data_IF_945128537414
#
_entry.id   IF_945128537414
#
_cell.length_a   1.000
_cell.length_b   1.000
_cell.length_c   1.000
_cell.angle_alpha   90.00
_cell.angle_beta   90.00
_cell.angle_gamma   90.00
#
_symmetry.space_group_name_H-M   'P 1'
#
loop_
_entity.id
_entity.type
_entity.pdbx_description
1 polymer ?
#
# COMPACT_ATOMS: atom_id res chain seq x y z
N UNK A 1 -3.87 22.27 -21.03
CA UNK A 1 -4.40 20.92 -20.26
C UNK A 1 -6.15 20.05 -20.55
N UNK A 2 -6.59 19.41 -21.65
CA UNK A 2 -8.04 19.41 -21.49
C UNK A 2 -8.41 18.57 -20.51
N UNK A 3 -9.34 19.54 -19.60
CA UNK A 3 -9.85 19.06 -18.77
C UNK A 3 -11.05 17.96 -19.22
N UNK A 4 -11.06 16.84 -18.88
CA UNK A 4 -11.89 15.80 -19.02
C UNK A 4 -13.23 16.33 -18.29
N UNK A 5 -13.75 16.02 -19.06
CA UNK A 5 -15.70 16.27 -18.19
C UNK A 5 -15.81 15.01 -17.42
N UNK A 6 -15.96 14.85 -16.44
CA UNK A 6 -16.22 13.82 -15.91
C UNK A 6 -17.33 13.73 -14.54
N UNK A 7 -18.50 15.22 -15.31
CA UNK A 7 -19.54 15.67 -14.42
C UNK A 7 -20.59 14.58 -15.15
N UNK A 8 -20.96 14.05 -13.89
CA UNK A 8 -22.15 13.05 -14.32
C UNK A 8 -21.64 10.85 -14.45
N UNK A 9 -20.46 10.93 -14.27
CA UNK A 9 -19.47 9.79 -14.21
C UNK A 9 -19.79 9.21 -12.74
N UNK A 10 -20.01 8.10 -12.60
CA UNK A 10 -19.96 7.39 -12.00
C UNK A 10 -18.99 6.14 -11.43
N UNK A 11 -18.34 6.79 -10.03
CA UNK A 11 -16.89 6.01 -9.71
C UNK A 11 -17.55 5.44 -8.13
N UNK A 12 -16.45 3.86 -8.53
CA UNK A 12 -16.76 3.11 -7.42
C UNK A 12 -15.28 3.78 -6.16
N UNK A 13 -15.51 4.07 -5.33
CA UNK A 13 -14.64 3.80 -4.03
C UNK A 13 -14.31 2.60 -3.18
N UNK A 14 -13.46 1.87 -3.40
CA UNK A 14 -13.18 0.73 -2.56
C UNK A 14 -12.54 0.87 -1.09
N UNK A 15 -13.79 0.36 -0.31
CA UNK A 15 -13.34 0.83 1.51
C UNK A 15 -14.00 2.30 1.59
N UNK A 16 -14.48 2.50 2.76
CA UNK A 16 -15.29 3.61 3.64
C UNK A 16 -14.45 3.98 4.53
N UNK A 17 -12.99 3.57 5.18
CA UNK A 17 -12.44 4.66 5.87
C UNK A 17 -12.01 5.89 6.17
N UNK A 18 -11.72 6.71 6.90
CA UNK A 18 -11.61 8.03 6.99
C UNK A 18 -11.09 8.76 6.08
N UNK A 19 -9.88 8.49 5.95
CA UNK A 19 -8.57 8.40 4.72
C UNK A 19 -9.54 9.23 3.28
N UNK A 20 -10.54 8.38 3.21
CA UNK A 20 -11.41 8.15 1.66
C UNK A 20 -12.17 9.57 1.82
N UNK A 21 -12.64 10.15 3.48
CA UNK A 21 -13.28 11.17 3.14
C UNK A 21 -12.88 12.51 2.47
N UNK A 22 -11.78 12.56 1.92
CA UNK A 22 -10.93 13.46 1.10
C UNK A 22 -11.39 13.12 -0.38
N UNK A 23 -11.15 11.46 -0.14
CA UNK A 23 -11.48 11.45 -1.81
C UNK A 23 -13.15 11.34 -2.46
N UNK A 24 -13.85 11.19 -2.08
CA UNK A 24 -15.03 11.34 -1.89
C UNK A 24 -15.50 13.20 -2.12
N UNK A 25 -15.17 13.66 -1.15
CA UNK A 25 -15.46 15.58 -1.71
C UNK A 25 -14.76 15.72 -2.68
N UNK A 26 -13.63 15.12 -3.18
CA UNK A 26 -12.74 16.02 -4.19
C UNK A 26 -13.65 15.60 -5.63
N UNK A 27 -13.94 14.43 -5.56
CA UNK A 27 -14.89 13.57 -6.99
C UNK A 27 -16.26 14.54 -6.72
N UNK A 28 -16.89 14.72 -6.30
CA UNK A 28 -18.05 15.21 -5.76
C UNK A 28 -18.20 16.80 -6.18
N UNK A 29 -16.47 17.52 -5.29
CA UNK A 29 -16.19 19.03 -6.27
C UNK A 29 -16.30 18.66 -7.77
N UNK A 30 -15.66 17.97 -8.71
CA UNK A 30 -15.49 17.43 -10.08
C UNK A 30 -17.03 17.26 -10.63
N UNK A 31 -17.55 16.91 -10.02
CA UNK A 31 -19.43 16.43 -10.39
C UNK A 31 -19.60 14.94 -10.96
N UNK A 32 -18.52 14.31 -10.06
CA UNK A 32 -18.31 13.05 -9.94
C UNK A 32 -19.54 12.10 -9.17
N UNK A 33 -20.13 11.50 -9.31
CA UNK A 33 -21.07 10.65 -8.72
C UNK A 33 -20.65 9.65 -8.11
N UNK A 34 -20.24 9.18 -6.36
CA UNK A 34 -19.24 9.03 -5.72
C UNK A 34 -20.31 8.00 -5.42
N UNK A 35 -19.26 6.59 -5.22
CA UNK A 35 -20.29 4.94 -4.51
C UNK A 35 -18.78 4.83 -3.58
N UNK A 36 -19.16 4.49 -2.75
CA UNK A 36 -18.63 3.94 -1.50
C UNK A 36 -18.60 1.97 -1.56
N UNK A 37 -17.72 1.24 -1.27
CA UNK A 37 -18.06 0.04 -1.01
C UNK A 37 -17.57 -0.76 0.43
N UNK A 38 -17.85 -0.90 1.30
CA UNK A 38 -17.28 -1.34 2.36
C UNK A 38 -18.32 -2.64 3.30
N UNK A 39 -17.64 -3.44 3.76
CA UNK A 39 -18.42 -4.09 4.37
C UNK A 39 -18.73 -3.72 5.72
N UNK A 40 -18.36 -2.92 6.61
CA UNK A 40 -18.69 -2.34 7.32
C UNK A 40 -19.94 -1.14 7.31
N UNK A 41 -21.25 -1.02 7.63
CA UNK A 41 -22.28 -0.39 7.96
C UNK A 41 -21.67 1.57 7.95
N UNK A 42 -20.67 1.57 9.03
CA UNK A 42 -20.98 2.75 9.50
C UNK A 42 -19.68 3.08 9.16
N UNK A 43 -18.77 3.19 8.00
CA UNK A 43 -17.87 3.31 7.33
C UNK A 43 -17.92 5.32 6.85
N UNK A 44 -16.81 5.74 7.66
CA UNK A 44 -16.85 7.13 7.24
C UNK A 44 -17.59 7.64 5.75
N UNK A 45 -16.71 7.23 5.48
CA UNK A 45 -17.00 7.89 3.94
C UNK A 45 -17.91 7.22 3.47
N UNK A 46 -18.76 6.31 3.39
CA UNK A 46 -20.32 6.02 3.51
C UNK A 46 -20.75 7.39 3.28
N UNK A 47 -21.16 7.76 4.55
CA UNK A 47 -22.12 9.12 5.16
C UNK A 47 -21.82 10.26 3.63
N UNK A 48 -20.60 10.29 3.22
CA UNK A 48 -20.09 11.23 2.16
C UNK A 48 -20.78 10.92 1.07
N UNK A 49 -21.15 10.07 0.40
CA UNK A 49 -20.56 9.23 -0.81
C UNK A 49 -22.58 9.52 -1.06
N UNK A 50 -22.72 9.55 -2.50
CA UNK A 50 -24.45 10.04 -3.00
C UNK A 50 -24.41 8.19 -3.24
N UNK A 51 -24.06 7.28 -2.79
CA UNK A 51 -24.56 6.07 -2.37
C UNK A 51 -23.54 5.09 -2.05
N UNK A 52 -23.89 4.24 -1.03
CA UNK A 52 -22.63 3.09 -0.77
C UNK A 52 -23.63 1.50 -0.79
N UNK A 53 -22.66 1.10 -0.78
CA UNK A 53 -23.10 -0.64 -1.04
C UNK A 53 -22.32 -1.13 0.27
N UNK A 54 -22.60 -2.24 0.66
CA UNK A 54 -22.77 -3.36 1.45
C UNK A 54 -21.67 -4.66 1.35
N UNK A 55 -20.59 -4.18 0.89
CA UNK A 55 -20.17 -5.46 -0.22
C UNK A 55 -18.32 -5.13 0.24
N UNK A 56 -17.65 -6.15 0.73
CA UNK A 56 -16.09 -6.69 1.11
C UNK A 56 -15.51 -6.07 -0.53
N UNK A 57 -14.47 -5.87 -0.14
CA UNK A 57 -13.61 -5.14 -1.01
C UNK A 57 -13.22 -6.65 -1.80
N UNK A 58 -13.11 -7.78 -0.55
CA UNK A 58 -12.39 -8.84 -1.35
C UNK A 58 -13.18 -9.95 -2.30
N UNK A 59 -14.49 -9.49 -2.15
CA UNK A 59 -16.09 -9.93 -3.21
C UNK A 59 -15.91 -9.37 -4.59
N UNK A 60 -14.63 -9.83 -5.36
CA UNK A 60 -14.65 -9.66 -6.57
C UNK A 60 -15.62 -9.67 -7.44
N UNK A 61 -16.29 -10.79 -7.24
CA UNK A 61 -17.84 -11.66 -7.90
C UNK A 61 -18.80 -10.38 -8.00
N UNK A 62 -19.28 -10.01 -6.63
CA UNK A 62 -20.04 -9.37 -5.90
C UNK A 62 -19.97 -7.71 -6.75
N UNK A 63 -18.78 -7.48 -6.41
CA UNK A 63 -18.33 -6.04 -6.88
C UNK A 63 -18.44 -5.46 -8.39
N UNK A 64 -18.25 -6.88 -9.10
CA UNK A 64 -18.08 -6.51 -10.93
C UNK A 64 -19.35 -6.81 -10.99
N UNK A 65 -20.61 -7.16 -10.68
CA UNK A 65 -22.11 -7.62 -10.92
C UNK A 65 -22.22 -6.73 -10.80
N UNK A 66 -22.44 -6.26 -9.52
CA UNK A 66 -22.91 -4.50 -9.30
C UNK A 66 -22.51 -3.48 -10.28
N UNK A 67 -21.50 -3.21 -10.18
CA UNK A 67 -20.54 -2.20 -11.38
C UNK A 67 -21.34 -2.28 -12.62
N UNK A 68 -21.43 -3.50 -13.51
CA UNK A 68 -22.03 -3.71 -14.78
C UNK A 68 -23.57 -3.27 -14.58
N UNK A 69 -24.61 -3.91 -13.36
CA UNK A 69 -25.94 -3.47 -13.34
C UNK A 69 -26.28 -2.01 -13.19
N UNK A 70 -24.88 -1.09 -12.48
CA UNK A 70 -25.03 0.21 -12.13
C UNK A 70 -24.24 1.14 -13.31
N UNK A 71 -23.62 0.40 -14.05
CA UNK A 71 -22.66 1.16 -15.49
C UNK A 71 -21.57 2.24 -14.58
N UNK A 72 -21.15 1.49 -13.57
CA UNK A 72 -19.72 1.99 -13.56
C UNK A 72 -18.73 2.94 -14.56
N UNK A 73 -18.22 4.03 -14.41
CA UNK A 73 -17.30 4.24 -15.44
C UNK A 73 -15.81 4.19 -14.67
N UNK A 74 -15.68 4.19 -13.73
CA UNK A 74 -14.47 4.09 -12.68
C UNK A 74 -14.35 3.26 -11.44
N UNK A 75 -13.27 2.83 -11.19
CA UNK A 75 -12.79 1.99 -9.91
C UNK A 75 -11.92 2.85 -9.14
N UNK A 76 -11.64 2.87 -7.80
CA UNK A 76 -10.74 3.52 -7.21
C UNK A 76 -10.38 2.82 -6.42
N UNK A 77 -9.03 2.74 -5.96
CA UNK A 77 -8.73 2.15 -4.35
C UNK A 77 -7.35 3.26 -4.02
N UNK A 78 -7.58 4.14 -2.94
CA UNK A 78 -7.17 4.99 -2.35
C UNK A 78 -6.22 4.42 -0.78
N UNK A 79 -4.82 3.83 -0.51
CA UNK A 79 -4.31 3.83 0.24
C UNK A 79 -4.74 2.54 1.17
N UNK A 80 -5.28 1.45 0.39
CA UNK A 80 -5.73 0.08 1.21
C UNK A 80 -4.82 -0.92 0.60
N UNK A 81 -3.94 -0.95 0.99
CA UNK A 81 -3.08 -2.07 0.33
C UNK A 81 -3.86 -3.42 -0.01
N UNK A 82 -4.72 -4.13 0.43
CA UNK A 82 -5.41 -5.31 0.67
C UNK A 82 -6.11 -5.54 -0.71
N UNK A 83 -6.52 -3.91 -0.80
CA UNK A 83 -7.56 -3.85 -2.07
C UNK A 83 -6.97 -3.77 -3.39
N UNK A 84 -5.42 -3.55 -3.38
CA UNK A 84 -4.72 -3.87 -4.62
C UNK A 84 -5.00 -4.78 -5.75
N UNK A 85 -5.01 -5.97 -5.29
CA UNK A 85 -5.48 -6.96 -6.26
C UNK A 85 -6.93 -7.27 -6.85
N UNK A 86 -7.38 -7.25 -5.79
CA UNK A 86 -8.66 -6.90 -5.88
C UNK A 86 -9.17 -5.98 -6.91
N UNK A 87 -8.87 -4.43 -6.54
CA UNK A 87 -8.74 -3.40 -7.53
C UNK A 87 -8.38 -3.85 -9.02
N UNK A 88 -7.28 -4.08 -9.07
CA UNK A 88 -6.68 -4.79 -10.51
C UNK A 88 -7.75 -5.53 -11.14
N UNK A 89 -8.13 -6.60 -10.67
CA UNK A 89 -9.13 -7.63 -11.14
C UNK A 89 -10.47 -6.87 -11.76
N UNK A 90 -11.39 -5.84 -10.61
CA UNK A 90 -12.42 -5.32 -10.98
C UNK A 90 -12.13 -4.62 -12.01
N UNK A 91 -10.59 -4.12 -12.29
CA UNK A 91 -10.47 -2.81 -13.49
C UNK A 91 -10.52 -4.01 -15.02
N UNK A 92 -9.83 -4.85 -15.25
CA UNK A 92 -9.74 -5.93 -15.88
C UNK A 92 -11.10 -6.46 -16.36
N UNK A 93 -11.77 -6.82 -15.33
CA UNK A 93 -13.04 -7.70 -15.73
C UNK A 93 -13.81 -6.18 -16.15
N UNK A 94 -13.77 -5.57 -15.73
CA UNK A 94 -14.77 -4.38 -16.55
C UNK A 94 -14.58 -3.70 -17.29
N UNK A 95 -12.90 -3.78 -18.11
CA UNK A 95 -12.18 -3.26 -18.76
C UNK A 95 -12.07 -1.87 -18.32
N UNK A 96 -11.89 -1.26 -17.29
CA UNK A 96 -11.89 -0.03 -16.97
C UNK A 96 -10.38 0.43 -16.92
N UNK A 97 -9.99 1.80 -16.75
CA UNK A 97 -8.84 2.45 -16.81
C UNK A 97 -8.18 1.93 -15.11
N UNK A 98 -7.09 1.29 -15.34
CA UNK A 98 -6.18 1.04 -13.92
C UNK A 98 -5.09 1.85 -13.76
N UNK A 99 -4.49 2.02 -12.32
CA UNK A 99 -3.50 2.62 -12.10
C UNK A 99 -2.35 1.70 -12.35
N UNK A 100 -2.10 0.81 -12.71
CA UNK A 100 -1.11 -0.73 -12.85
C UNK A 100 -1.78 -1.72 -13.95
N UNK A 101 -0.44 -2.08 -14.27
CA UNK A 101 -0.36 -3.67 -14.75
C UNK A 101 -0.52 -4.62 -13.52
N UNK A 102 -0.78 -6.25 -14.08
CA UNK A 102 -0.63 -7.18 -12.86
C UNK A 102 1.02 -7.52 -12.51
N UNK A 103 1.61 -7.09 -13.70
CA UNK A 103 2.84 -6.93 -13.35
C UNK A 103 3.63 -5.83 -12.27
N UNK A 104 3.01 -4.62 -12.64
CA UNK A 104 3.35 -3.28 -11.15
C UNK A 104 2.72 -3.77 -10.10
N UNK A 105 1.96 -4.18 -9.49
CA UNK A 105 1.38 -4.47 -8.43
C UNK A 105 1.93 -5.70 -7.75
N UNK A 106 2.54 -6.66 -8.61
CA UNK A 106 3.14 -8.07 -8.52
C UNK A 106 4.62 -7.56 -7.92
N UNK A 107 5.38 -6.84 -8.42
CA UNK A 107 6.60 -6.12 -8.17
C UNK A 107 6.39 -5.03 -6.94
N UNK A 108 5.16 -4.45 -6.90
CA UNK A 108 5.39 -3.22 -5.54
C UNK A 108 4.37 -4.01 -4.57
N UNK A 109 3.81 -5.09 -4.64
CA UNK A 109 3.83 -5.60 -2.70
C UNK A 109 4.17 -6.27 -2.48
N UNK A 110 5.17 -6.76 -3.15
CA UNK A 110 6.49 -7.93 -2.48
C UNK A 110 7.72 -7.38 -2.62
N UNK A 111 8.21 -6.99 -1.02
CA UNK A 111 9.67 -6.64 -1.01
C UNK A 111 10.76 -7.29 -1.67
N UNK A 112 10.86 -8.50 -1.76
CA UNK A 112 11.73 -8.95 -2.35
C UNK A 112 11.91 -8.82 -3.86
N UNK A 113 10.38 -8.95 -4.44
CA UNK A 113 10.45 -8.56 -6.23
C UNK A 113 10.90 -6.97 -6.54
N UNK A 114 10.44 -6.15 -5.26
CA UNK A 114 10.97 -4.58 -5.78
C UNK A 114 12.35 -5.07 -5.63
N UNK A 115 13.06 -5.49 -4.57
CA UNK A 115 14.45 -4.88 -4.35
C UNK A 115 14.99 -5.30 -5.04
N UNK A 116 14.62 -6.79 -6.02
CA UNK A 116 15.45 -7.74 -7.36
C UNK A 116 15.10 -6.54 -8.49
N UNK A 117 13.97 -5.44 -8.49
CA UNK A 117 13.89 -4.58 -9.68
C UNK A 117 14.33 -3.69 -9.60
N UNK A 118 14.56 -2.89 -8.27
CA UNK A 118 15.84 -1.94 -8.11
C UNK A 118 17.03 -2.59 -8.09
N UNK A 119 17.71 -3.38 -8.18
CA UNK A 119 19.31 -3.69 -7.89
C UNK A 119 18.99 -3.88 -9.83
N UNK A 120 18.04 -4.84 -10.58
CA UNK A 120 18.41 -4.95 -12.10
C UNK A 120 18.46 -4.10 -13.33
N UNK A 121 17.88 -2.24 -12.38
CA UNK A 121 17.78 -1.00 -12.59
C UNK A 121 18.89 -0.38 -12.01
N UNK A 122 19.88 -0.46 -11.59
CA UNK A 122 21.08 0.28 -10.98
C UNK A 122 20.17 1.02 -9.87
N UNK A 123 19.09 1.18 -9.01
CA UNK A 123 19.33 1.75 -8.05
C UNK A 123 19.62 1.15 -6.41
N UNK A 124 20.58 1.71 -5.81
CA UNK A 124 20.59 1.36 -4.90
C UNK A 124 19.82 0.80 -3.35
N UNK A 125 20.18 -0.04 -2.98
CA UNK A 125 19.50 -0.78 -1.80
C UNK A 125 20.04 -1.20 -0.96
N UNK A 126 19.31 -1.18 0.61
CA UNK A 126 19.77 -1.40 1.69
C UNK A 126 20.55 -2.78 1.58
N UNK A 127 21.58 -2.93 2.17
CA UNK A 127 22.36 -4.31 2.39
C UNK A 127 21.79 -5.12 2.73
N UNK A 128 21.67 -6.71 2.41
CA UNK A 128 21.18 -7.61 3.17
C UNK A 128 21.97 -8.94 3.42
N UNK A 129 21.23 -9.31 4.40
CA UNK A 129 22.27 -10.50 5.28
C UNK A 129 20.92 -11.54 4.42
N UNK A 130 21.52 -13.11 4.12
CA UNK A 130 21.03 -14.61 4.40
C UNK A 130 20.88 -15.21 5.63
N UNK A 131 19.79 -15.90 6.01
CA UNK A 131 20.05 -16.70 6.97
C UNK A 131 21.35 -17.32 7.16
N UNK A 132 21.95 -17.89 6.58
CA UNK A 132 23.75 -18.66 6.41
C UNK A 132 24.55 -17.55 6.84
N UNK A 133 24.29 -16.19 6.59
CA UNK A 133 24.86 -14.89 6.83
C UNK A 133 25.11 -15.15 8.70
N UNK A 134 23.46 -15.12 9.12
CA UNK A 134 23.00 -15.08 10.39
C UNK A 134 23.61 -16.35 11.70
N UNK A 135 23.41 -17.11 10.69
CA UNK A 135 23.83 -18.40 11.69
C UNK A 135 25.77 -18.52 11.50
N UNK A 136 26.14 -18.18 10.69
CA UNK A 136 27.55 -17.63 10.87
C UNK A 136 27.87 -16.79 11.17
N UNK A 137 26.87 -15.83 11.67
CA UNK A 137 27.74 -14.56 12.58
C UNK A 137 28.32 -13.68 11.35
N UNK A 138 28.01 -13.69 10.20
CA UNK A 138 28.81 -12.33 9.84
C UNK A 138 27.80 -11.50 8.88
N UNK A 139 27.25 -11.20 10.40
CA UNK A 139 26.13 -9.72 10.01
C UNK A 139 26.46 -8.76 11.25
N UNK A 140 26.49 -7.55 10.72
CA UNK A 140 26.60 -6.28 11.43
C UNK A 140 25.31 -6.10 12.40
N UNK A 141 25.26 -6.38 13.40
CA UNK A 141 24.12 -5.78 14.64
C UNK A 141 23.68 -4.40 14.47
N UNK A 142 23.29 -3.90 14.93
CA UNK A 142 21.54 -4.48 14.54
C UNK A 142 21.21 -4.64 13.22
N UNK A 143 20.10 -5.48 13.06
CA UNK A 143 19.66 -6.00 11.50
C UNK A 143 17.97 -5.75 11.69
N UNK A 144 17.63 -5.76 10.86
CA UNK A 144 16.24 -5.61 10.44
C UNK A 144 15.74 -6.79 9.59
N UNK A 145 14.35 -7.70 10.17
CA UNK A 145 13.79 -8.70 9.91
C UNK A 145 12.40 -8.41 9.77
N UNK A 146 11.72 -8.50 8.43
CA UNK A 146 10.81 -7.91 7.84
C UNK A 146 9.63 -9.22 7.06
N UNK A 147 8.69 -9.72 7.13
CA UNK A 147 8.13 -10.63 6.12
C UNK A 147 8.13 -9.72 4.58
N UNK A 148 8.36 -11.00 3.42
CA UNK A 148 8.24 -10.44 2.23
C UNK A 148 7.11 -9.60 2.00
N UNK A 149 5.55 -10.47 2.54
CA UNK A 149 4.70 -9.40 2.04
C UNK A 149 3.47 -9.24 2.80
N UNK A 150 3.89 -8.55 3.96
CA UNK A 150 2.85 -8.06 4.92
C UNK A 150 2.55 -7.02 5.37
N UNK A 151 1.59 -6.23 5.59
CA UNK A 151 1.36 -4.45 5.48
C UNK A 151 1.26 -4.14 7.30
N UNK A 152 1.39 -2.94 7.98
CA UNK A 152 1.39 -2.20 8.83
C UNK A 152 2.21 -2.65 9.78
N UNK A 153 3.04 -2.96 9.34
CA UNK A 153 4.74 -2.99 9.83
C UNK A 153 4.13 -4.27 11.16
N UNK A 154 3.40 -5.52 10.40
CA UNK A 154 3.29 -6.86 10.64
C UNK A 154 4.59 -7.75 10.82
N UNK A 155 4.73 -8.21 11.89
CA UNK A 155 5.98 -9.24 11.58
C UNK A 155 7.55 -8.75 11.64
N UNK A 156 7.60 -7.28 11.91
CA UNK A 156 8.70 -6.61 12.21
C UNK A 156 9.84 -6.74 13.34
N UNK A 157 10.78 -7.33 13.12
CA UNK A 157 12.06 -7.11 14.31
C UNK A 157 13.25 -6.57 14.34
N UNK A 158 13.34 -5.35 15.23
CA UNK A 158 15.14 -5.47 14.87
C UNK A 158 15.60 -6.02 15.72
N UNK A 159 16.60 -6.84 15.14
CA UNK A 159 17.33 -7.41 16.27
C UNK A 159 18.79 -7.42 16.75
N UNK A 160 19.25 -7.43 18.10
CA UNK A 160 20.52 -6.79 18.26
C UNK A 160 21.44 -8.03 18.76
N UNK A 161 21.12 -9.43 18.52
CA UNK A 161 21.63 -10.98 18.24
C UNK A 161 21.63 -11.62 17.41
N UNK A 162 21.97 -12.78 17.08
CA UNK A 162 21.50 -13.95 16.82
C UNK A 162 20.56 -14.55 17.24
N UNK A 163 20.25 -14.64 18.61
CA UNK A 163 18.95 -15.09 19.15
C UNK A 163 18.03 -14.38 18.52
N UNK A 164 17.78 -13.52 18.44
CA UNK A 164 16.93 -12.54 18.38
C UNK A 164 16.41 -12.64 16.81
N UNK A 165 17.47 -11.99 16.38
CA UNK A 165 17.89 -12.83 14.65
C UNK A 165 16.44 -14.19 14.15
N UNK A 166 16.83 -15.18 14.65
CA UNK A 166 16.65 -16.64 14.55
C UNK A 166 14.80 -16.70 14.97
N UNK A 167 14.88 -15.95 16.01
CA UNK A 167 13.42 -15.61 16.54
C UNK A 167 12.23 -14.69 15.50
N UNK A 168 13.22 -13.47 14.98
CA UNK A 168 12.32 -12.97 14.12
C UNK A 168 12.15 -13.16 12.67
N UNK A 169 13.06 -14.33 12.29
CA UNK A 169 13.32 -14.57 10.97
C UNK A 169 11.88 -15.65 11.54
N UNK A 170 11.58 -16.35 12.33
CA UNK A 170 10.07 -17.12 12.46
C UNK A 170 8.87 -16.52 12.85
N UNK A 171 9.30 -15.13 13.09
CA UNK A 171 8.22 -13.93 13.45
C UNK A 171 7.38 -13.57 11.71
N UNK A 172 8.77 -13.41 11.34
CA UNK A 172 8.77 -12.77 9.89
C UNK A 172 7.82 -14.02 8.77
N UNK A 173 8.01 -15.30 8.80
CA UNK A 173 7.88 -16.30 7.89
C UNK A 173 6.76 -16.90 8.51
N UNK A 174 6.19 -16.56 9.86
CA UNK A 174 4.28 -16.85 9.79
C UNK A 174 3.54 -15.96 9.67
N UNK A 175 4.13 -14.22 10.09
CA UNK A 175 2.90 -13.65 9.35
C UNK A 175 3.34 -13.61 7.87
N UNK A 176 4.21 -13.98 6.44
CA UNK A 176 4.19 -14.00 5.36
C UNK A 176 3.13 -15.20 5.00
N UNK A 177 2.58 -14.93 3.75
CA UNK A 177 1.94 -15.39 3.42
C UNK A 177 2.80 -16.79 2.63
N UNK A 178 4.26 -16.37 1.67
CA UNK A 178 4.57 -17.36 1.05
C UNK A 178 6.05 -17.83 2.42
N UNK A 179 5.86 -17.00 3.11
CA UNK A 179 6.95 -17.66 4.02
C UNK A 179 8.19 -17.50 3.90
N UNK A 180 8.32 -16.09 3.16
CA UNK A 180 9.21 -15.35 2.87
C UNK A 180 9.98 -14.41 3.66
N UNK A 181 10.93 -14.39 3.70
CA UNK A 181 11.60 -12.68 5.02
C UNK A 181 12.57 -12.01 4.03
N UNK A 182 12.91 -10.54 4.53
CA UNK A 182 14.12 -9.92 4.07
C UNK A 182 14.52 -9.18 5.38
N UNK A 183 15.96 -9.82 5.24
CA UNK A 183 16.75 -9.63 6.50
C UNK A 183 17.74 -8.37 6.03
N UNK A 184 17.60 -7.24 6.25
CA UNK A 184 18.71 -5.81 5.94
C UNK A 184 19.12 -5.89 7.34
N UNK A 185 20.64 -4.72 7.29
CA UNK A 185 20.98 -3.90 7.95
C UNK A 185 20.25 -2.78 8.51
N UNK A 186 20.27 -2.34 9.68
CA UNK A 186 19.29 -1.46 10.39
C UNK A 186 19.46 0.02 10.63
N UNK A 187 18.79 0.71 9.28
CA UNK A 187 19.11 2.14 9.11
C UNK A 187 18.36 3.08 10.17
N UNK A 188 18.22 2.61 11.53
CA UNK A 188 17.45 3.71 12.38
C UNK A 188 18.63 4.81 13.18
N UNK A 189 19.41 4.75 12.20
CA UNK A 189 20.77 6.20 12.92
C UNK A 189 20.24 7.34 12.21
N UNK A 190 19.55 7.01 10.88
CA UNK A 190 19.79 7.88 9.78
C UNK A 190 18.54 8.27 9.67
N UNK A 191 18.70 9.86 9.14
CA UNK A 191 17.32 10.88 9.14
C UNK A 191 16.42 9.69 7.83
N UNK A 192 14.99 9.69 8.00
CA UNK A 192 14.02 8.95 7.11
C UNK A 192 13.47 9.58 6.80
N UNK A 193 13.54 10.15 4.71
CA UNK A 193 12.25 10.72 4.21
C UNK A 193 11.50 10.14 3.47
N UNK A 194 9.99 10.95 3.82
CA UNK A 194 9.32 10.86 2.94
C UNK A 194 8.78 11.72 1.52
N UNK A 195 8.72 10.87 0.10
CA UNK A 195 8.14 11.00 -1.05
C UNK A 195 6.89 10.59 -1.63
N UNK A 196 6.11 10.97 -2.13
CA UNK A 196 5.05 10.78 -2.90
C UNK A 196 5.06 11.37 -4.13
N UNK A 197 4.93 10.46 -5.29
CA UNK A 197 4.85 10.99 -6.63
C UNK A 197 3.28 10.53 -7.45
N UNK A 198 2.88 11.56 -8.18
CA UNK A 198 1.69 11.01 -9.19
C UNK A 198 2.45 10.44 -10.25
N UNK A 199 2.23 9.40 -10.96
CA UNK A 199 2.84 9.40 -12.46
C UNK A 199 1.13 9.49 -13.51
N UNK A 200 1.49 10.04 -14.47
CA UNK A 200 0.25 11.03 -15.16
C UNK A 200 1.58 10.70 -16.75
N UNK A 201 0.56 9.90 -17.46
CA UNK A 201 1.12 9.07 -18.76
C UNK A 201 2.39 8.77 -18.84
N UNK A 202 2.51 8.16 -17.81
CA UNK A 202 4.25 7.64 -17.67
C UNK A 202 5.36 8.78 -17.31
N UNK A 203 4.98 9.75 -17.15
CA UNK A 203 5.98 10.64 -16.28
C UNK A 203 5.15 11.06 -14.62
N UNK A 204 6.79 10.84 -13.59
CA UNK A 204 6.55 11.16 -12.65
C UNK A 204 6.20 12.26 -11.91
N UNK A 205 5.49 12.60 -11.55
CA UNK A 205 5.56 14.47 -10.99
C UNK A 205 5.33 14.01 -9.31
N UNK A 206 6.77 14.80 -8.75
CA UNK A 206 6.38 14.92 -7.08
C UNK A 206 5.66 15.83 -6.63
N UNK A 207 4.97 14.95 -5.59
CA UNK A 207 3.87 15.85 -4.77
C UNK A 207 3.94 16.15 -3.09
N UNK A 208 5.03 15.62 -3.06
CA UNK A 208 5.37 15.04 -1.56
C UNK A 208 6.91 14.82 -1.08
N UNK A 209 7.58 16.00 -0.63
CA UNK A 209 8.84 15.25 0.04
C UNK A 209 9.07 16.08 1.44
N UNK A 210 9.85 15.20 1.95
CA UNK A 210 9.69 15.84 3.80
C UNK A 210 10.77 14.62 4.44
N UNK A 211 10.90 15.12 5.17
CA UNK A 211 11.17 14.28 6.87
C UNK A 211 10.57 13.46 7.34
N UNK A 212 10.32 12.19 7.86
CA UNK A 212 9.83 11.58 8.54
C UNK A 212 10.20 11.14 9.59
N UNK A 213 9.81 11.94 11.03
CA UNK A 213 10.30 11.53 12.29
C UNK A 213 9.35 10.47 12.90
N UNK A 214 9.88 9.65 14.21
CA UNK A 214 9.25 8.43 14.68
C UNK A 214 8.72 9.41 15.71
N UNK A 215 7.55 8.80 16.27
CA UNK A 215 6.65 9.39 17.28
C UNK A 215 7.62 9.05 18.47
N UNK A 216 6.98 9.66 19.26
CA UNK A 216 8.17 9.75 21.11
C UNK A 216 7.79 8.14 21.34
N UNK A 217 8.47 7.61 22.01
CA UNK A 217 8.59 6.53 22.52
C UNK A 217 7.46 6.25 23.66
N UNK A 218 6.75 6.78 24.50
CA UNK A 218 5.99 7.11 25.46
C UNK A 218 4.61 7.20 24.63
N UNK A 219 4.09 7.27 23.32
CA UNK A 219 3.03 7.24 22.76
C UNK A 219 2.77 6.08 22.24
N UNK A 220 3.01 4.55 22.47
CA UNK A 220 3.13 3.65 22.41
C UNK A 220 2.67 3.54 20.70
N UNK A 221 2.64 4.40 20.01
CA UNK A 221 2.05 4.43 18.55
C UNK A 221 3.57 4.61 17.42
N UNK A 222 3.38 3.85 16.44
CA UNK A 222 4.52 3.58 14.92
C UNK A 222 4.00 5.32 14.74
N UNK A 223 3.45 5.90 15.40
CA UNK A 223 3.16 7.29 14.70
C UNK A 223 4.32 8.14 14.03
N UNK A 224 4.14 7.84 12.92
CA UNK A 224 4.83 8.94 11.97
C UNK A 224 4.68 10.45 11.30
N UNK A 225 5.49 11.31 11.79
CA UNK A 225 4.86 12.36 11.59
C UNK A 225 5.62 13.15 10.77
N UNK A 226 5.33 13.48 9.25
CA UNK A 226 5.84 14.17 8.37
C UNK A 226 5.77 15.41 8.52
N UNK A 227 7.01 16.19 8.72
CA UNK A 227 6.86 17.44 8.42
C UNK A 227 7.55 18.11 7.31
N UNK A 228 6.83 18.97 6.23
CA UNK A 228 7.26 19.03 5.32
C UNK A 228 7.53 20.42 5.51
N UNK A 229 8.81 20.64 4.96
CA UNK A 229 9.34 21.98 4.66
C UNK A 229 8.64 23.23 3.52
#
# INVERSE_FOLDING_TARGET
MERYNLKGKKLLILAGAGVHNKVVRAAKEMGIYTIVTDYLPDSPAKELADESWMLNIMDVDGIVKKCKEEHIDGVMNFCIDPAQKPYLEICERLNLPCIGTRKTFDILTDKRKFKDYCVEHGVDVIPEYTEEDILAENVEYPIFIKPTNSRGSRGQTICYSKKEAIAGIAIAKAESSDKGFVCEKYMGNHQDIGSAFFVVNGEPHLVKFGDRYLGREEDNLNKQVICTK
#
